data_IF_407352479939
#
_entry.id   IF_407352479939
#
_cell.length_a   1.000
_cell.length_b   1.000
_cell.length_c   1.000
_cell.angle_alpha   90.00
_cell.angle_beta   90.00
_cell.angle_gamma   90.00
#
_symmetry.space_group_name_H-M   'P 1'
#
loop_
_entity.id
_entity.type
_entity.pdbx_description
1 polymer ?
#
# COMPACT_ATOMS: atom_id res chain seq x y z
N UNK A 1 9.33 25.56 23.14
CA UNK A 1 9.22 25.90 21.45
C UNK A 1 10.49 25.56 20.94
N UNK A 2 11.79 26.41 21.70
CA UNK A 2 13.15 27.03 20.62
C UNK A 2 13.48 25.19 20.53
N UNK A 3 13.69 24.49 21.32
CA UNK A 3 14.06 23.17 21.21
C UNK A 3 13.42 22.44 19.83
N UNK A 4 11.66 22.27 20.09
CA UNK A 4 11.40 21.67 18.62
C UNK A 4 11.65 22.11 17.13
N UNK A 5 12.17 23.68 17.44
CA UNK A 5 12.02 24.55 16.10
C UNK A 5 13.60 24.36 15.63
N UNK A 6 14.93 24.14 16.36
CA UNK A 6 15.99 23.82 16.40
C UNK A 6 16.17 22.43 15.97
N UNK A 7 15.35 21.25 16.20
CA UNK A 7 15.69 19.79 16.22
C UNK A 7 15.21 19.59 14.77
N UNK A 8 13.79 20.60 14.02
CA UNK A 8 13.10 19.73 13.10
C UNK A 8 13.75 21.31 11.97
N UNK A 9 14.75 22.13 12.57
CA UNK A 9 15.01 23.21 11.40
C UNK A 9 13.72 23.88 10.75
N UNK A 10 12.97 24.17 11.74
CA UNK A 10 11.67 24.84 10.61
C UNK A 10 12.25 26.18 10.48
N UNK A 11 13.04 27.25 10.78
CA UNK A 11 12.74 28.11 10.02
C UNK A 11 13.79 27.92 8.45
N UNK A 12 14.51 27.25 8.43
CA UNK A 12 15.38 26.59 7.37
C UNK A 12 14.35 26.32 6.34
N UNK A 13 13.78 25.39 6.36
CA UNK A 13 12.29 25.10 5.61
C UNK A 13 10.83 26.44 5.57
N UNK A 14 10.97 27.24 6.27
CA UNK A 14 10.17 28.21 6.37
C UNK A 14 8.69 27.89 6.82
N UNK A 15 9.00 27.28 7.44
CA UNK A 15 7.56 26.82 8.39
C UNK A 15 7.29 26.95 9.45
N UNK A 16 6.72 26.76 10.07
CA UNK A 16 5.87 27.08 11.62
C UNK A 16 5.65 26.00 12.67
N UNK A 17 5.20 25.61 13.63
CA UNK A 17 5.17 24.49 14.69
C UNK A 17 3.62 24.54 14.44
N UNK A 18 2.65 25.87 14.04
CA UNK A 18 1.09 25.91 13.72
C UNK A 18 1.02 24.95 12.60
N UNK A 19 1.46 25.55 11.91
CA UNK A 19 1.41 25.21 10.43
C UNK A 19 1.87 23.67 10.44
N UNK A 20 3.01 22.85 10.91
CA UNK A 20 3.16 21.54 10.74
C UNK A 20 2.18 20.87 11.69
N UNK A 21 1.31 21.32 12.68
CA UNK A 21 0.36 21.02 13.31
C UNK A 21 -0.84 20.53 12.92
N UNK A 22 -0.90 21.98 11.67
CA UNK A 22 -1.95 21.93 10.62
C UNK A 22 -1.85 20.73 9.65
N UNK A 23 -0.66 20.40 9.44
CA UNK A 23 -0.23 19.59 8.10
C UNK A 23 -0.29 18.19 8.80
N UNK A 24 -0.16 18.02 9.93
CA UNK A 24 0.15 16.74 10.31
C UNK A 24 -1.09 15.64 10.49
N UNK A 25 -2.00 16.87 11.23
CA UNK A 25 -3.57 16.59 11.31
C UNK A 25 -3.91 16.31 9.85
N UNK A 26 -4.02 17.26 8.88
CA UNK A 26 -4.67 16.84 7.47
C UNK A 26 -3.26 15.49 7.33
N UNK A 27 -2.22 15.29 7.38
CA UNK A 27 -2.32 14.05 6.65
C UNK A 27 -2.68 12.95 7.18
N UNK A 28 -3.12 12.91 8.70
CA UNK A 28 -4.16 11.91 9.26
C UNK A 28 -5.05 11.30 9.02
N UNK A 29 -6.08 12.61 8.75
CA UNK A 29 -7.26 12.39 8.54
C UNK A 29 -7.74 11.99 7.28
N UNK A 30 -6.49 11.89 6.50
CA UNK A 30 -6.81 11.57 4.43
C UNK A 30 -5.72 10.33 4.96
N UNK A 31 -5.34 9.76 5.40
CA UNK A 31 -4.25 8.18 5.89
C UNK A 31 -5.22 7.25 6.91
N UNK A 32 -6.39 7.92 7.99
CA UNK A 32 -6.66 7.40 9.34
C UNK A 32 -7.31 6.52 8.81
N UNK A 33 -8.30 6.03 7.43
CA UNK A 33 -8.35 5.03 6.92
C UNK A 33 -8.44 3.48 7.11
N UNK A 34 -7.08 3.72 6.92
CA UNK A 34 -5.79 2.21 7.30
C UNK A 34 -6.35 1.71 8.29
N UNK A 35 -6.60 2.31 9.03
CA UNK A 35 -6.84 1.62 10.79
C UNK A 35 -8.16 0.61 11.00
N UNK A 36 -8.94 1.04 9.85
CA UNK A 36 -10.28 0.18 9.83
C UNK A 36 -9.97 -0.87 8.36
N UNK A 37 -9.28 -0.22 7.15
CA UNK A 37 -9.10 -1.56 5.87
C UNK A 37 -8.21 -2.51 6.28
N UNK A 38 -6.83 -2.40 6.61
CA UNK A 38 -6.41 -2.83 7.14
C UNK A 38 -6.38 -4.52 7.79
N UNK A 39 -6.64 -4.42 9.21
CA UNK A 39 -7.61 -5.33 9.80
C UNK A 39 -8.69 -5.57 9.43
N UNK A 40 -9.71 -5.57 8.70
CA UNK A 40 -10.72 -6.15 7.76
C UNK A 40 -9.81 -6.94 6.60
N UNK A 41 -8.80 -6.70 5.67
CA UNK A 41 -8.16 -7.28 4.65
C UNK A 41 -7.24 -8.21 5.53
N UNK A 42 -6.27 -7.89 6.74
CA UNK A 42 -5.78 -9.18 6.73
C UNK A 42 -6.47 -10.38 7.60
N UNK A 43 -7.75 -9.44 8.02
CA UNK A 43 -8.93 -10.67 8.53
C UNK A 43 -9.27 -11.43 8.04
N UNK A 44 -9.61 -11.23 6.60
CA UNK A 44 -10.25 -12.20 5.60
C UNK A 44 -8.99 -13.32 5.59
N UNK A 45 -8.04 -13.14 5.59
CA UNK A 45 -6.41 -13.86 5.50
C UNK A 45 -6.34 -14.97 6.73
N UNK A 46 -7.19 -14.77 8.17
CA UNK A 46 -7.41 -15.50 9.07
C UNK A 46 -6.76 -15.01 10.41
N UNK A 47 -6.35 -13.65 10.73
CA UNK A 47 -5.51 -13.05 11.41
C UNK A 47 -6.78 -12.44 12.44
N UNK A 48 -6.62 -12.57 13.74
CA UNK A 48 -7.42 -11.67 14.52
C UNK A 48 -7.19 -10.24 14.02
N UNK A 49 -8.36 -9.72 14.07
CA UNK A 49 -8.46 -8.42 13.59
C UNK A 49 -8.28 -7.71 14.97
N UNK A 50 -8.09 -7.24 15.86
CA UNK A 50 -8.38 -6.65 16.64
C UNK A 50 -6.42 -6.50 17.45
N UNK A 51 -5.79 -7.70 16.81
CA UNK A 51 -4.41 -7.75 17.54
C UNK A 51 -3.81 -6.82 15.93
N UNK A 52 -4.71 -7.48 14.75
CA UNK A 52 -4.11 -6.39 13.92
C UNK A 52 -4.20 -5.19 13.25
N UNK A 53 -5.06 -4.64 13.82
CA UNK A 53 -5.44 -2.99 13.99
C UNK A 53 -4.76 -2.45 15.10
N UNK A 54 -4.50 -3.36 16.79
CA UNK A 54 -2.96 -2.72 17.18
C UNK A 54 -1.99 -2.59 16.37
N UNK A 55 -1.26 -3.89 15.83
CA UNK A 55 0.07 -3.58 15.00
C UNK A 55 -0.12 -2.92 14.01
N UNK A 56 -1.41 -2.72 13.30
CA UNK A 56 -1.63 -1.52 12.44
C UNK A 56 -1.19 0.39 12.78
N UNK A 57 -1.74 -0.20 13.98
CA UNK A 57 -1.73 1.74 14.65
C UNK A 57 -0.08 1.86 15.24
N UNK A 58 0.73 1.00 16.07
CA UNK A 58 1.82 0.92 16.71
C UNK A 58 2.61 0.89 15.36
N UNK A 59 2.27 -0.01 13.83
CA UNK A 59 3.34 0.61 13.08
C UNK A 59 3.63 1.51 12.06
N UNK A 60 2.44 2.18 12.02
CA UNK A 60 1.87 3.66 11.62
C UNK A 60 3.15 4.64 12.65
N UNK A 61 2.54 4.28 13.60
CA UNK A 61 2.95 5.72 14.49
C UNK A 61 4.67 5.31 14.68
N UNK A 62 5.38 3.90 14.62
CA UNK A 62 6.86 3.80 14.96
C UNK A 62 7.46 4.36 13.44
N UNK A 63 6.76 3.79 12.41
CA UNK A 63 7.20 3.81 10.86
C UNK A 63 7.63 5.40 10.96
N UNK A 64 6.46 6.01 10.91
CA UNK A 64 6.15 7.66 10.53
C UNK A 64 6.87 8.19 11.54
N UNK A 65 6.75 7.88 13.05
CA UNK A 65 7.99 8.41 13.75
C UNK A 65 9.34 8.55 13.59
N UNK A 66 9.82 7.89 12.95
CA UNK A 66 11.30 7.24 12.79
C UNK A 66 11.34 8.20 11.49
N UNK A 67 10.33 8.18 10.24
CA UNK A 67 10.39 8.83 9.19
C UNK A 67 11.00 10.68 9.79
N UNK A 68 9.79 11.02 10.66
CA UNK A 68 9.86 12.31 11.25
C UNK A 68 11.59 12.78 11.88
N UNK A 69 11.66 11.92 12.79
CA UNK A 69 12.69 12.09 13.96
C UNK A 69 13.77 11.81 12.89
N UNK A 70 14.13 10.92 11.97
CA UNK A 70 15.29 10.26 11.50
C UNK A 70 15.64 10.98 10.51
N UNK A 71 14.66 11.16 9.32
CA UNK A 71 14.60 11.38 8.10
C UNK A 71 14.42 12.89 7.56
N UNK A 72 13.50 13.08 8.71
CA UNK A 72 13.07 15.19 8.96
C UNK A 72 12.32 15.02 7.85
N UNK A 73 11.26 14.09 7.66
CA UNK A 73 10.24 14.06 6.39
C UNK A 73 8.59 14.47 6.78
N UNK A 74 7.92 15.18 6.24
CA UNK A 74 6.42 15.42 6.32
C UNK A 74 6.06 13.86 5.90
N UNK A 75 6.28 12.88 5.95
CA UNK A 75 5.93 12.02 5.03
C UNK A 75 5.71 10.06 5.91
N UNK A 76 4.17 10.25 6.29
CA UNK A 76 3.93 9.01 6.51
C UNK A 76 3.83 7.74 6.13
N UNK A 77 3.91 6.69 7.59
CA UNK A 77 3.86 5.75 6.56
C UNK A 77 2.91 4.57 7.73
N UNK A 78 2.74 3.59 6.80
CA UNK A 78 1.15 2.92 6.87
C UNK A 78 1.54 1.31 6.37
N UNK A 79 0.75 0.01 6.51
CA UNK A 79 0.57 -0.96 6.09
C UNK A 79 -0.17 -0.87 4.25
N UNK A 80 1.00 -0.81 3.43
CA UNK A 80 0.59 -0.76 2.32
C UNK A 80 -0.46 -1.74 1.56
N UNK A 81 -2.04 -1.20 1.14
CA UNK A 81 -3.11 -1.36 1.12
C UNK A 81 -3.06 -2.13 -0.58
N UNK A 82 -1.62 -2.43 -1.65
CA UNK A 82 -1.49 -3.22 -2.48
C UNK A 82 -0.99 -4.59 -2.12
N UNK A 83 0.02 -4.56 -1.02
CA UNK A 83 0.25 -5.70 -0.47
C UNK A 83 -0.02 -5.82 0.32
N UNK A 84 -0.97 -5.56 1.04
CA UNK A 84 -1.95 -6.31 2.17
C UNK A 84 -3.35 -7.21 1.28
N UNK A 85 -3.33 -7.08 -0.09
CA UNK A 85 -4.36 -7.41 -0.52
C UNK A 85 -3.59 -8.39 -1.36
N UNK A 86 -2.05 -8.50 -1.81
CA UNK A 86 -1.62 -9.67 -2.37
C UNK A 86 -1.14 -10.47 -1.15
N UNK A 87 -1.09 -9.82 -0.01
CA UNK A 87 -0.65 -10.89 1.22
C UNK A 87 -2.20 -12.14 1.61
N UNK A 88 -3.19 -11.43 1.46
CA UNK A 88 -4.54 -11.92 2.06
C UNK A 88 -5.24 -12.63 1.23
N UNK A 89 -5.28 -11.97 -0.29
CA UNK A 89 -6.25 -12.80 -1.54
C UNK A 89 -5.43 -13.64 -2.48
N UNK A 90 -4.19 -13.21 -2.32
CA UNK A 90 -3.01 -14.33 -3.52
C UNK A 90 -2.55 -15.41 -2.33
N UNK A 91 -1.64 -14.85 -1.55
CA UNK A 91 -0.64 -15.63 -0.84
C UNK A 91 -1.46 -16.41 0.31
N UNK A 92 -1.85 -16.12 1.02
CA UNK A 92 -2.93 -16.72 1.87
C UNK A 92 -4.21 -17.34 1.39
N UNK A 93 -4.91 -16.60 0.94
CA UNK A 93 -6.08 -17.55 0.61
C UNK A 93 -6.06 -18.19 -1.22
N UNK A 94 -5.30 -17.51 -2.30
CA UNK A 94 -5.05 -18.27 -3.60
C UNK A 94 -3.62 -19.47 -3.33
N UNK A 95 -3.06 -18.92 -2.66
CA UNK A 95 -1.93 -20.23 -2.58
C UNK A 95 -2.24 -21.25 -1.54
N UNK A 96 -2.85 -21.05 -0.77
CA UNK A 96 -2.87 -21.87 0.57
C UNK A 96 -1.96 -21.73 1.63
N UNK A 97 -0.73 -20.67 1.65
CA UNK A 97 0.21 -20.35 2.74
C UNK A 97 -0.78 -20.10 3.95
N UNK A 98 0.01 -20.51 5.19
CA UNK A 98 -0.40 -19.85 6.12
C UNK A 98 0.19 -18.57 6.49
N UNK A 99 -1.03 -17.88 7.03
CA UNK A 99 -0.52 -15.85 7.26
C UNK A 99 0.50 -15.52 8.31
N UNK A 100 0.95 -16.85 8.88
CA UNK A 100 2.81 -17.09 9.16
C UNK A 100 3.37 -17.20 8.80
N UNK A 101 3.51 -17.97 7.66
CA UNK A 101 4.23 -17.90 6.39
C UNK A 101 4.06 -16.82 5.72
N UNK A 102 3.28 -16.08 5.22
CA UNK A 102 3.48 -14.35 4.85
C UNK A 102 3.83 -13.81 5.21
N UNK A 103 3.47 -13.82 6.48
CA UNK A 103 4.24 -12.40 7.54
C UNK A 103 6.19 -13.26 7.67
N UNK A 104 6.62 -14.01 7.69
CA UNK A 104 7.85 -14.82 7.31
C UNK A 104 8.53 -14.55 5.80
N UNK A 105 7.54 -14.40 4.76
CA UNK A 105 8.10 -13.92 3.85
C UNK A 105 7.99 -12.52 3.71
N UNK A 106 7.42 -11.29 3.98
CA UNK A 106 7.31 -9.89 4.60
C UNK A 106 8.80 -9.45 5.52
N UNK A 107 9.11 -10.57 6.79
CA UNK A 107 10.19 -10.39 7.35
C UNK A 107 10.89 -10.34 6.27
N UNK A 108 11.34 -11.49 5.35
CA UNK A 108 12.64 -11.95 4.85
C UNK A 108 12.38 -10.77 3.87
N UNK A 109 11.87 -10.02 2.75
CA UNK A 109 11.37 -8.94 1.76
C UNK A 109 12.15 -7.97 2.78
N UNK A 110 11.40 -7.65 3.73
CA UNK A 110 12.06 -6.52 4.62
C UNK A 110 13.75 -6.55 5.29
N UNK A 111 14.14 -7.95 5.44
CA UNK A 111 15.15 -7.84 5.51
C UNK A 111 16.32 -7.52 4.44
N UNK A 112 15.91 -8.04 3.27
CA UNK A 112 16.46 -7.68 1.59
C UNK A 112 16.28 -6.48 1.27
N UNK A 113 15.03 -5.84 1.48
CA UNK A 113 14.98 -4.24 1.45
C UNK A 113 15.87 -3.29 2.02
N UNK A 114 16.32 -3.76 3.65
CA UNK A 114 16.95 -2.71 4.31
C UNK A 114 17.98 -2.98 3.69
N UNK A 115 18.99 -4.86 3.52
CA UNK A 115 20.32 -4.86 2.92
C UNK A 115 20.53 -3.81 1.44
N UNK A 116 19.37 -4.07 0.88
CA UNK A 116 19.64 -3.03 -0.26
C UNK A 116 19.56 -2.04 -0.28
N UNK A 117 19.30 -1.27 0.90
CA UNK A 117 19.20 0.20 1.18
C UNK A 117 20.44 0.36 1.86
N UNK A 118 21.11 0.03 2.76
CA UNK A 118 22.32 -0.10 3.55
C UNK A 118 23.81 -0.31 2.55
N UNK A 119 23.18 -1.17 1.41
CA UNK A 119 24.69 -1.22 0.37
C UNK A 119 24.27 0.00 -0.47
N UNK A 120 23.37 1.14 -0.38
CA UNK A 120 23.28 1.65 -1.74
C UNK A 120 22.75 1.40 -2.93
N UNK A 121 22.63 0.10 -3.21
CA UNK A 121 22.01 -0.87 -4.53
C UNK A 121 20.96 -0.39 -5.12
N UNK A 122 20.01 0.00 -4.04
CA UNK A 122 18.05 0.67 -4.93
C UNK A 122 18.32 1.95 -5.92
N UNK A 123 19.13 2.36 -5.56
CA UNK A 123 19.40 3.34 -7.31
C UNK A 123 19.55 2.57 -8.49
N UNK A 124 20.56 1.55 -8.46
CA UNK A 124 20.87 1.34 -9.60
C UNK A 124 19.88 0.14 -10.02
N UNK A 125 19.10 -0.50 -9.11
CA UNK A 125 17.64 -1.73 -9.38
C UNK A 125 16.57 -0.62 -10.23
N UNK A 126 16.27 0.37 -9.48
CA UNK A 126 15.69 1.51 -9.98
C UNK A 126 15.74 1.78 -10.68
N UNK A 127 16.92 2.77 -11.64
CA UNK A 127 17.43 2.68 -12.62
C UNK A 127 17.28 2.19 -13.97
N UNK A 128 17.50 0.60 -13.47
CA UNK A 128 17.55 -0.68 -14.19
C UNK A 128 16.67 -0.78 -14.94
N UNK A 129 14.76 -0.44 -14.13
CA UNK A 129 13.69 -0.59 -14.70
C UNK A 129 13.25 0.31 -15.10
N UNK A 130 12.21 -0.03 -16.97
CA UNK A 130 11.30 1.22 -17.06
C UNK A 130 10.97 1.59 -16.70
N UNK A 131 10.52 3.00 -17.08
CA UNK A 131 9.70 3.79 -16.57
C UNK A 131 7.99 3.02 -16.53
N UNK A 132 8.19 3.04 -17.73
CA UNK A 132 6.88 2.64 -18.37
C UNK A 132 6.23 1.21 -17.49
N UNK A 133 6.94 0.14 -16.79
CA UNK A 133 7.18 -1.19 -16.41
C UNK A 133 6.42 -0.35 -15.21
N UNK A 134 7.11 0.07 -14.13
CA UNK A 134 6.68 1.02 -12.98
C UNK A 134 5.43 1.56 -12.84
N UNK A 135 5.12 2.53 -14.03
CA UNK A 135 3.90 2.68 -14.31
C UNK A 135 2.58 2.02 -14.38
N UNK A 136 2.80 0.35 -15.54
CA UNK A 136 1.88 -0.04 -15.10
C UNK A 136 1.87 -0.98 -14.04
N UNK A 137 2.74 -1.76 -13.63
CA UNK A 137 3.08 -1.80 -11.73
C UNK A 137 1.52 -0.83 -10.70
N UNK A 138 1.86 -0.07 -10.67
CA UNK A 138 0.75 0.81 -10.10
C UNK A 138 -0.62 0.80 -10.92
N UNK A 139 -0.62 1.13 -12.33
CA UNK A 139 -1.67 0.62 -12.95
C UNK A 139 -2.42 -0.35 -12.59
N UNK A 140 -1.96 -2.00 -12.50
CA UNK A 140 -2.19 -3.00 -12.04
C UNK A 140 -2.58 -3.20 -10.69
N UNK A 141 -2.05 -2.98 -10.00
CA UNK A 141 -2.29 -2.92 -8.63
C UNK A 141 -3.33 -1.98 -7.85
N UNK A 142 -3.78 -0.69 -8.61
CA UNK A 142 -4.99 0.43 -9.05
C UNK A 142 -6.28 -1.10 -9.25
N UNK A 143 -6.33 -1.83 -10.61
CA UNK A 143 -6.87 -2.61 -10.88
C UNK A 143 -7.32 -3.74 -9.92
N UNK A 144 -6.39 -4.31 -9.56
CA UNK A 144 -6.53 -5.61 -8.37
C UNK A 144 -6.99 -4.83 -7.50
N UNK A 145 -6.81 -3.82 -6.61
CA UNK A 145 -7.28 -3.57 -5.04
C UNK A 145 -9.02 -2.92 -6.11
N UNK A 146 -9.06 -2.79 -7.51
CA UNK A 146 -10.44 -2.41 -7.57
C UNK A 146 -11.40 -3.79 -7.80
N UNK A 147 -11.21 -4.84 -8.51
CA UNK A 147 -11.77 -5.71 -8.41
C UNK A 147 -11.53 -6.38 -6.49
N UNK A 148 -11.23 -6.48 -5.91
CA UNK A 148 -11.22 -7.00 -4.98
C UNK A 148 -12.37 -6.31 -3.92
N UNK A 149 -12.16 -4.87 -4.18
CA UNK A 149 -13.57 -4.18 -3.39
C UNK A 149 -14.64 -4.35 -4.02
N UNK A 150 -15.01 -4.21 -5.45
CA UNK A 150 -16.26 -4.46 -6.20
C UNK A 150 -16.69 -5.98 -5.87
N UNK A 151 -15.97 -7.39 -5.70
CA UNK A 151 -15.90 -8.73 -4.79
C UNK A 151 -16.42 -8.41 -3.35
N UNK A 152 -16.02 -7.42 -2.67
CA UNK A 152 -15.99 -7.43 -1.25
C UNK A 152 -17.29 -6.34 -0.69
N UNK A 153 -17.83 -5.62 -1.81
CA UNK A 153 -18.91 -4.85 -2.22
C UNK A 153 -19.81 -5.42 -2.01
N UNK A 154 -19.88 -6.98 -2.73
CA UNK A 154 -20.78 -7.91 -3.53
C UNK A 154 -21.43 -7.51 -4.75
N UNK A 155 -20.66 -6.14 -5.41
CA UNK A 155 -21.16 -5.81 -6.98
C UNK A 155 -20.76 -6.44 -7.78
N UNK A 156 -19.71 -7.58 -7.36
CA UNK A 156 -18.95 -8.68 -8.85
C UNK A 156 -19.26 -9.74 -7.75
N UNK A 157 -19.76 -10.76 -8.32
CA UNK A 157 -20.20 -12.24 -8.01
C UNK A 157 -19.78 -13.24 -9.09
N UNK A 158 -19.02 -14.18 -8.40
CA UNK A 158 -18.47 -15.22 -9.13
C UNK A 158 -19.53 -15.80 -9.98
N UNK A 159 -19.43 -16.23 -11.21
CA UNK A 159 -20.04 -17.06 -12.62
C UNK A 159 -19.62 -18.43 -13.21
N UNK A 160 -20.01 -19.36 -13.48
CA UNK A 160 -18.79 -20.58 -14.11
C UNK A 160 -19.38 -20.25 -15.25
N UNK A 161 -20.15 -19.25 -16.11
CA UNK A 161 -19.81 -19.45 -17.53
C UNK A 161 -19.07 -18.00 -17.81
N UNK A 162 -19.08 -16.68 -16.84
CA UNK A 162 -18.10 -15.60 -17.51
C UNK A 162 -17.15 -15.36 -16.13
N UNK A 163 -16.90 -16.43 -15.35
CA UNK A 163 -16.03 -16.13 -13.93
C UNK A 163 -16.62 -15.15 -13.23
N UNK A 164 -16.63 -13.82 -13.58
CA UNK A 164 -17.35 -12.78 -13.59
C UNK A 164 -18.69 -12.39 -13.34
N UNK A 165 -19.46 -11.53 -12.91
CA UNK A 165 -20.81 -11.47 -13.30
C UNK A 165 -21.46 -10.06 -12.12
N UNK A 166 -22.27 -9.48 -12.46
CA UNK A 166 -23.03 -8.74 -11.34
C UNK A 166 -24.06 -9.20 -10.42
N UNK A 167 -23.46 -8.61 -9.24
CA UNK A 167 -24.36 -9.17 -8.11
C UNK A 167 -25.61 -8.84 -7.96
N UNK A 168 -26.08 -8.78 -6.86
CA UNK A 168 -27.62 -8.62 -6.33
C UNK A 168 -27.58 -6.96 -5.95
N UNK A 169 -28.04 -6.27 -6.69
CA UNK A 169 -27.62 -4.69 -6.80
C UNK A 169 -28.85 -4.39 -5.38
N UNK A 170 -29.48 -5.45 -5.49
CA UNK A 170 -30.82 -5.00 -4.12
C UNK A 170 -30.32 -5.02 -2.41
N UNK A 171 -28.95 -6.07 -2.22
CA UNK A 171 -28.54 -6.42 -1.40
C UNK A 171 -28.01 -5.19 -0.52
N UNK A 172 -28.33 -4.98 0.99
CA UNK A 172 -28.07 -3.73 1.79
C UNK A 172 -26.43 -3.72 1.51
N UNK A 173 -25.99 -4.25 1.62
CA UNK A 173 -24.19 -4.54 1.20
C UNK A 173 -23.73 -3.59 0.11
N UNK A 174 -24.43 -3.88 -1.09
CA UNK A 174 -24.55 -3.28 -2.14
C UNK A 174 -24.49 -2.09 -2.02
N UNK A 175 -26.03 -1.72 -1.84
CA UNK A 175 -26.45 -0.08 -1.85
C UNK A 175 -25.67 0.60 -0.92
N UNK A 176 -25.47 0.14 0.49
CA UNK A 176 -24.42 0.80 1.12
C UNK A 176 -22.99 1.28 0.55
N UNK A 177 -22.44 0.21 0.00
CA UNK A 177 -21.06 0.27 -0.08
C UNK A 177 -21.24 1.27 -1.84
N UNK A 178 -22.23 1.04 -2.27
CA UNK A 178 -22.36 2.22 -3.73
C UNK A 178 -22.79 3.52 -3.53
N UNK A 179 -23.25 3.87 -2.18
CA UNK A 179 -23.34 5.03 -1.19
C UNK A 179 -22.46 5.24 -0.52
N UNK A 180 -21.60 4.97 0.18
CA UNK A 180 -20.31 5.33 0.34
C UNK A 180 -18.67 5.58 -0.80
N UNK A 181 -18.93 4.82 -1.73
CA UNK A 181 -18.11 5.56 -2.83
C UNK A 181 -18.58 6.36 -3.50
N UNK A 182 -19.94 6.97 -3.89
CA UNK A 182 -20.07 8.34 -4.34
C UNK A 182 -20.15 9.55 -3.13
N UNK A 183 -19.92 9.28 -2.05
CA UNK A 183 -19.85 9.97 -0.68
C UNK A 183 -18.27 10.46 -1.08
N UNK A 184 -17.57 9.23 -0.93
CA UNK A 184 -15.93 9.50 -0.97
C UNK A 184 -15.97 10.50 -2.39
N UNK A 185 -15.99 10.02 -3.25
CA UNK A 185 -15.68 10.98 -4.76
C UNK A 185 -16.68 11.97 -4.84
N UNK A 186 -18.07 12.36 -4.07
CA UNK A 186 -18.53 13.87 -3.98
C UNK A 186 -17.45 14.90 -2.89
N UNK A 187 -17.41 13.86 -1.79
CA UNK A 187 -16.33 14.91 -0.64
C UNK A 187 -15.21 15.13 -0.99
N UNK A 188 -14.00 14.37 -1.75
CA UNK A 188 -12.58 14.42 -2.74
C UNK A 188 -12.25 15.79 -3.45
N UNK A 189 -13.99 15.74 -4.70
CA UNK A 189 -13.94 16.99 -5.30
C UNK A 189 -14.23 18.15 -4.72
N UNK A 190 -15.11 18.00 -3.97
CA UNK A 190 -15.19 19.03 -2.74
C UNK A 190 -13.97 19.55 -1.61
N UNK A 191 -13.20 18.95 -1.64
CA UNK A 191 -11.67 19.10 -1.49
C UNK A 191 -11.84 18.82 -0.16
N UNK A 192 -12.59 18.21 0.41
CA UNK A 192 -13.05 17.85 2.24
C UNK A 192 -11.92 17.22 2.58
N UNK A 193 -11.23 17.43 3.69
CA UNK A 193 -10.24 16.12 4.34
C UNK A 193 -11.08 15.31 5.19
N UNK A 194 -10.62 13.84 4.73
CA UNK A 194 -10.64 12.68 4.95
C UNK A 194 -11.89 12.14 4.39
N UNK A 195 -12.39 12.78 3.31
CA UNK A 195 -13.28 11.86 2.82
C UNK A 195 -13.35 10.74 2.65
N UNK A 196 -12.19 9.81 2.76
CA UNK A 196 -12.91 8.36 2.57
C UNK A 196 -12.79 7.80 3.82
N UNK A 197 -11.99 8.85 5.08
CA UNK A 197 -12.51 8.19 6.74
C UNK A 197 -14.45 8.22 6.61
N UNK A 198 -14.74 9.89 6.28
CA UNK A 198 -16.00 10.27 6.08
C UNK A 198 -17.14 9.01 5.58
N UNK A 199 -16.56 8.86 4.13
CA UNK A 199 -17.27 7.51 3.88
C UNK A 199 -17.73 6.38 4.14
N UNK A 200 -16.47 5.70 4.99
CA UNK A 200 -16.25 4.63 6.05
C UNK A 200 -17.86 5.12 6.96
N UNK A 201 -17.14 6.39 8.08
CA UNK A 201 -18.16 6.45 8.58
C UNK A 201 -19.61 6.40 8.98
N UNK A 202 -19.61 7.03 7.60
CA UNK A 202 -21.19 7.36 7.11
C UNK A 202 -21.87 5.86 6.91
N UNK A 203 -20.95 5.33 5.95
CA UNK A 203 -21.84 3.96 5.67
C UNK A 203 -21.87 2.84 7.15
N UNK A 204 -20.77 2.57 7.92
CA UNK A 204 -20.69 2.33 9.48
C UNK A 204 -22.13 2.57 9.77
N UNK A 205 -22.38 3.78 10.18
CA UNK A 205 -23.56 4.32 10.74
C UNK A 205 -24.59 3.71 9.61
N UNK A 206 -24.55 4.12 8.83
CA UNK A 206 -26.17 3.49 8.57
C UNK A 206 -26.16 1.86 8.11
N UNK A 207 -25.17 1.37 7.87
CA UNK A 207 -25.00 -0.09 8.38
C UNK A 207 -25.71 -0.62 9.41
N UNK A 208 -25.77 0.12 10.83
CA UNK A 208 -26.73 -0.42 12.23
C UNK A 208 -28.28 -0.25 11.85
N UNK A 209 -28.57 0.53 10.53
CA UNK A 209 -30.08 0.62 10.71
C UNK A 209 -30.47 -0.27 9.34
N UNK A 210 -29.72 -0.12 7.96
CA UNK A 210 -30.26 -1.13 7.16
C UNK A 210 -29.41 -2.30 7.26
N UNK A 211 -28.43 -2.36 7.68
CA UNK A 211 -27.37 -3.81 7.26
C UNK A 211 -27.12 -4.43 8.43
N UNK A 212 -27.99 -4.57 9.03
CA UNK A 212 -28.20 -5.36 10.29
C UNK A 212 -26.38 -5.56 11.80
N UNK A 213 -25.71 -4.75 11.08
CA UNK A 213 -24.63 -4.22 11.90
C UNK A 213 -24.68 -4.29 12.75
N UNK A 214 -23.02 -4.26 13.95
CA UNK A 214 -23.81 -3.93 15.26
C UNK A 214 -23.01 -3.22 15.86
N UNK A 215 -23.57 -2.29 17.31
CA UNK A 215 -22.16 -1.29 17.62
C UNK A 215 -21.57 -1.71 18.17
N UNK A 216 -20.46 -1.66 19.02
CA UNK A 216 -19.82 -2.54 20.12
C UNK A 216 -18.92 -1.34 20.91
N UNK A 217 -19.23 -0.01 20.73
CA UNK A 217 -18.74 1.43 21.28
C UNK A 217 -18.01 1.78 20.56
N UNK A 218 -17.13 2.97 21.28
CA UNK A 218 -15.80 4.15 20.18
C UNK A 218 -15.12 3.89 21.40
N UNK A 219 -15.05 3.61 22.86
CA UNK A 219 -13.21 3.48 23.30
C UNK A 219 -13.57 2.77 24.13
N UNK A 220 -12.46 1.77 24.20
CA UNK A 220 -12.23 0.93 24.80
C UNK A 220 -10.44 0.71 25.46
N UNK A 221 -9.94 -0.24 26.48
CA UNK A 221 -8.42 -0.50 26.18
C UNK A 221 -7.68 -0.69 25.11
N UNK A 222 -6.69 -0.78 24.31
CA UNK A 222 -6.56 -1.60 23.56
C UNK A 222 -6.20 -2.71 23.64
N UNK A 223 -6.54 -3.42 22.84
CA UNK A 223 -6.76 -5.08 22.71
C UNK A 223 -5.42 -5.84 22.83
N UNK A 224 -5.26 -7.27 22.97
CA UNK A 224 -3.56 -7.62 23.09
C UNK A 224 -3.36 -8.06 21.76
N UNK A 225 -1.94 -7.21 21.24
CA UNK A 225 -1.07 -7.79 19.99
C UNK A 225 -0.59 -9.33 20.38
N UNK A 226 -0.87 -9.81 21.42
CA UNK A 226 -0.46 -10.88 21.32
C UNK A 226 -0.20 -12.02 20.31
N UNK A 227 -1.65 -11.64 20.14
CA UNK A 227 -2.21 -13.33 18.42
C UNK A 227 -1.27 -13.06 17.94
N UNK A 228 -0.58 -11.68 17.20
CA UNK A 228 0.31 -11.59 15.99
C UNK A 228 1.44 -11.56 16.10
N UNK A 229 2.06 -11.07 17.19
CA UNK A 229 3.17 -10.36 17.71
C UNK A 229 3.91 -11.69 17.99
N UNK A 230 5.23 -11.52 16.98
CA UNK A 230 6.24 -12.51 16.29
C UNK A 230 6.09 -13.12 15.95
N UNK A 231 4.32 -14.02 15.22
CA UNK A 231 3.88 -15.36 14.65
C UNK A 231 4.30 -15.66 13.54
N UNK A 232 5.53 -15.27 12.61
CA UNK A 232 6.12 -15.38 11.74
C UNK A 232 6.83 -16.77 11.83
N UNK A 233 6.67 -17.49 10.61
CA UNK A 233 6.80 -18.48 10.15
C UNK A 233 7.85 -18.85 9.30
N UNK A 234 9.00 -17.79 9.70
CA UNK A 234 10.74 -17.64 8.45
C UNK A 234 11.12 -18.83 8.03
N UNK A 235 10.82 -20.37 8.47
CA UNK A 235 11.60 -21.52 8.11
C UNK A 235 10.29 -22.07 7.29
N UNK A 236 9.39 -22.39 6.74
CA UNK A 236 8.23 -22.07 5.98
C UNK A 236 9.02 -21.19 4.63
N UNK A 237 8.97 -20.10 5.40
CA UNK A 237 8.79 -19.19 4.29
C UNK A 237 10.17 -18.46 3.43
N UNK A 238 11.22 -19.93 3.61
CA UNK A 238 12.67 -20.13 3.33
C UNK A 238 12.53 -20.92 1.97
N UNK A 239 11.16 -22.14 1.87
CA UNK A 239 11.36 -23.26 1.41
C UNK A 239 10.67 -22.40 -0.09
N UNK A 240 11.42 -23.78 -0.76
CA UNK A 240 11.54 -23.20 -2.38
C UNK A 240 9.33 -22.67 -3.21
N UNK A 241 8.60 -22.29 -2.64
CA UNK A 241 7.33 -22.30 -3.05
C UNK A 241 7.33 -20.79 -2.36
N UNK A 242 7.99 -20.31 -1.41
CA UNK A 242 7.79 -18.98 -0.86
C UNK A 242 8.42 -17.76 -1.24
N UNK A 243 9.47 -18.19 -2.02
CA UNK A 243 10.54 -17.40 -2.10
C UNK A 243 10.43 -16.49 -3.87
N UNK A 244 9.13 -17.26 -4.28
CA UNK A 244 8.73 -16.28 -5.09
C UNK A 244 7.65 -14.84 -4.57
N UNK A 245 7.31 -15.27 -3.77
CA UNK A 245 6.06 -15.09 -3.10
C UNK A 245 7.17 -13.40 -1.83
N UNK A 246 8.01 -13.82 -1.60
CA UNK A 246 9.23 -12.77 -1.37
C UNK A 246 10.00 -11.51 -2.53
N UNK A 247 10.19 -12.21 -3.21
CA UNK A 247 10.53 -11.18 -4.55
C UNK A 247 9.75 -10.56 -4.60
N UNK A 248 8.34 -10.86 -4.81
CA UNK A 248 6.95 -10.17 -5.34
C UNK A 248 6.73 -8.51 -4.59
N UNK A 249 6.57 -9.22 -2.84
CA UNK A 249 6.81 -8.30 -2.32
C UNK A 249 7.85 -6.98 -2.06
N UNK A 250 9.50 -7.72 -2.32
CA UNK A 250 10.43 -7.21 -2.54
C UNK A 250 10.30 -5.91 -3.83
N UNK A 251 10.01 -6.38 -4.68
CA UNK A 251 9.83 -5.64 -6.24
C UNK A 251 8.87 -4.70 -5.97
N UNK A 252 7.77 -4.66 -5.74
CA UNK A 252 6.63 -4.03 -5.18
C UNK A 252 6.98 -3.30 -4.50
N UNK A 253 7.56 -3.56 -3.16
CA UNK A 253 7.85 -2.51 -1.97
C UNK A 253 9.32 -1.53 -2.68
N UNK A 254 9.48 -2.08 -3.29
CA UNK A 254 11.14 -1.06 -4.09
C UNK A 254 10.22 -0.26 -4.79
N UNK A 255 8.82 -0.44 -5.28
CA UNK A 255 8.77 0.64 -6.73
C UNK A 255 7.74 1.55 -6.06
N UNK A 256 6.81 0.83 -5.20
CA UNK A 256 5.68 1.82 -4.70
C UNK A 256 6.33 2.57 -3.36
N UNK A 257 7.37 2.21 -2.56
CA UNK A 257 8.00 3.21 -1.47
C UNK A 257 8.73 4.14 -2.46
N UNK A 258 9.54 4.04 -3.47
CA UNK A 258 10.03 5.12 -3.93
C UNK A 258 9.27 6.11 -4.79
N UNK A 259 8.40 5.68 -5.88
CA UNK A 259 7.36 6.15 -6.35
C UNK A 259 6.87 7.39 -5.63
N UNK A 260 6.50 7.11 -4.66
CA UNK A 260 5.67 7.73 -3.71
C UNK A 260 6.68 8.60 -2.45
N UNK A 261 7.72 8.12 -1.94
CA UNK A 261 8.68 8.92 -1.54
C UNK A 261 9.32 10.23 -2.75
N UNK A 262 9.41 10.13 -3.80
CA UNK A 262 9.73 11.12 -4.62
C UNK A 262 8.68 11.88 -4.88
N UNK A 263 7.39 11.42 -5.13
CA UNK A 263 6.31 12.05 -5.42
C UNK A 263 6.21 13.03 -4.58
N UNK A 264 6.03 12.69 -3.23
CA UNK A 264 5.78 13.58 -2.00
C UNK A 264 6.86 14.44 -1.80
N UNK A 265 7.95 14.04 -1.74
CA UNK A 265 9.09 15.05 -1.81
C UNK A 265 9.31 16.04 -3.10
N UNK A 266 8.96 15.80 -4.24
CA UNK A 266 9.06 16.51 -5.33
C UNK A 266 8.08 17.67 -4.79
N UNK A 267 6.75 17.67 -4.61
CA UNK A 267 5.52 18.30 -3.59
C UNK A 267 5.62 19.22 -2.70
N UNK A 268 6.48 18.62 -1.79
CA UNK A 268 7.11 19.41 -0.53
C UNK A 268 8.08 20.52 -1.01
N UNK A 269 8.87 20.44 -2.05
CA UNK A 269 10.09 21.28 -2.47
C UNK A 269 11.15 20.80 -1.79
N UNK A 270 11.10 19.56 -1.42
CA UNK A 270 12.60 18.47 -0.80
C UNK A 270 13.35 18.08 -2.17
N UNK A 271 13.31 18.41 -3.52
CA UNK A 271 13.96 17.91 -4.12
C UNK A 271 14.68 19.27 -4.72
N UNK A 272 16.53 18.75 -4.29
CA UNK A 272 17.32 19.48 -5.14
C UNK A 272 17.75 19.17 -6.16
N UNK A 273 18.28 19.97 -8.00
CA UNK A 273 18.29 19.59 -9.20
C UNK A 273 18.88 17.96 -8.87
N UNK A 274 18.13 17.24 -9.17
CA UNK A 274 18.23 15.52 -9.79
C UNK A 274 18.57 14.74 -8.32
N UNK A 275 18.67 15.25 -7.08
CA UNK A 275 18.38 14.34 -5.85
C UNK A 275 17.34 14.95 -4.82
N UNK A 276 17.31 14.00 -3.88
CA UNK A 276 16.70 14.20 -2.75
C UNK A 276 17.16 13.97 -1.85
N UNK A 277 17.32 15.01 -0.93
CA UNK A 277 18.35 15.61 -0.02
C UNK A 277 17.83 14.24 1.19
N UNK A 278 18.77 13.77 1.86
CA UNK A 278 18.37 12.80 2.93
C UNK A 278 17.61 11.62 2.46
N UNK A 279 17.65 10.92 1.47
CA UNK A 279 16.89 10.04 0.54
C UNK A 279 17.33 8.11 1.44
N UNK A 280 18.17 8.76 1.27
CA UNK A 280 18.50 7.27 1.92
C UNK A 280 18.57 6.82 3.59
N UNK A 281 17.92 8.32 4.15
CA UNK A 281 17.70 8.29 5.92
C UNK A 281 16.16 7.86 5.74
N UNK A 282 15.35 8.12 4.59
CA UNK A 282 14.19 8.01 4.18
C UNK A 282 13.43 6.14 3.78
N UNK A 283 14.55 6.09 2.97
CA UNK A 283 14.70 4.58 2.71
C UNK A 283 14.90 3.45 3.82
N UNK A 284 15.89 4.13 4.75
CA UNK A 284 16.32 3.20 5.97
C UNK A 284 15.12 3.22 7.09
N UNK A 285 13.78 4.31 7.00
CA UNK A 285 12.84 4.28 7.79
C UNK A 285 11.75 3.76 7.27
N UNK A 286 11.75 3.44 6.36
CA UNK A 286 11.05 3.00 5.42
C UNK A 286 10.93 1.21 5.14
N UNK A 287 12.35 0.48 5.28
CA UNK A 287 12.71 -0.77 5.32
C UNK A 287 12.88 -0.87 7.01
N UNK A 288 13.10 -0.26 7.70
CA UNK A 288 13.13 -0.32 9.29
C UNK A 288 11.25 -0.36 9.46
N UNK A 289 10.38 -0.16 9.02
CA UNK A 289 9.36 -0.04 9.12
C UNK A 289 9.00 -1.50 8.43
N UNK A 290 8.89 -1.62 7.70
CA UNK A 290 8.69 -3.32 6.97
C UNK A 290 8.99 -4.09 8.02
N UNK A 291 10.52 -4.21 8.29
CA UNK A 291 11.19 -5.46 8.78
C UNK A 291 9.72 -5.17 10.52
N UNK A 292 10.07 -3.96 10.94
CA UNK A 292 9.07 -3.85 12.59
C UNK A 292 7.75 -4.46 12.23
N UNK A 293 6.49 -4.06 11.02
CA UNK A 293 5.54 -4.04 10.82
C UNK A 293 5.15 -5.67 10.59
N UNK A 294 6.36 -6.78 10.41
CA UNK A 294 6.14 -8.19 10.03
C UNK A 294 6.46 -8.40 11.21
N UNK A 295 7.30 -8.23 12.34
CA UNK A 295 7.13 -8.78 13.73
C UNK A 295 5.99 -8.37 14.71
N UNK A 296 5.56 -7.07 14.59
CA UNK A 296 4.33 -6.51 14.86
C UNK A 296 2.75 -7.16 14.31
N UNK A 297 2.94 -8.24 13.37
CA UNK A 297 1.82 -9.15 12.63
C UNK A 297 1.17 -8.69 11.75
N UNK A 298 1.83 -7.46 10.68
CA UNK A 298 0.64 -6.82 10.09
C UNK A 298 2.04 -6.88 8.69
N UNK A 299 1.13 -6.81 7.68
CA UNK A 299 1.59 -6.74 6.16
C UNK A 299 2.76 -5.75 6.00
N UNK A 300 3.45 -5.60 4.75
CA UNK A 300 3.95 -4.86 4.66
C UNK A 300 3.88 -3.13 4.83
N UNK A 301 4.74 -2.50 5.09
CA UNK A 301 4.51 -1.10 5.33
C UNK A 301 5.29 0.10 4.12
N UNK A 302 5.05 0.89 3.93
CA UNK A 302 5.45 2.04 3.01
C UNK A 302 4.52 3.70 2.70
N UNK A 303 5.51 4.72 2.65
CA UNK A 303 5.17 5.54 2.51
C UNK A 303 3.97 5.71 1.88
N UNK A 304 3.02 6.39 2.51
CA UNK A 304 1.81 7.24 1.92
C UNK A 304 1.70 8.38 1.24
N UNK A 305 1.15 8.41 -0.20
CA UNK A 305 0.82 8.92 -1.11
C UNK A 305 -0.31 10.28 -0.25
N UNK A 306 -1.20 10.15 0.56
CA UNK A 306 -1.77 11.07 0.93
C UNK A 306 -0.97 12.19 1.96
N UNK A 307 0.24 11.79 2.47
CA UNK A 307 1.23 12.63 2.76
C UNK A 307 1.01 13.95 2.03
N UNK A 308 0.92 13.88 0.28
CA UNK A 308 0.95 14.66 -0.09
C UNK A 308 0.18 16.33 0.20
N UNK A 309 -1.04 16.10 1.14
CA UNK A 309 -1.91 16.84 1.23
C UNK A 309 -1.67 17.60 2.87
N UNK A 310 -0.77 17.13 3.29
CA UNK A 310 -0.30 17.59 4.55
C UNK A 310 0.47 18.70 3.86
N UNK A 311 1.71 17.81 2.80
CA UNK A 311 2.65 18.99 2.32
C UNK A 311 2.28 19.95 1.58
N UNK A 312 0.53 20.30 1.25
CA UNK A 312 -0.37 20.78 0.50
C UNK A 312 -0.76 22.20 1.67
N UNK A 313 -1.03 21.92 2.91
CA UNK A 313 -1.46 22.55 3.74
C UNK A 313 -0.40 22.82 4.56
N UNK A 314 1.19 23.09 4.00
CA UNK A 314 2.43 23.71 4.69
C UNK A 314 3.37 23.02 5.33
N UNK A 315 2.85 21.81 5.84
CA UNK A 315 3.74 20.72 6.15
C UNK A 315 5.69 20.53 5.69
N UNK A 316 6.54 20.87 5.93
CA UNK A 316 7.70 21.12 5.10
C UNK A 316 8.62 19.66 6.20
N UNK A 317 8.71 19.73 7.54
CA UNK A 317 9.24 18.98 8.38
C UNK A 317 8.82 17.64 9.10
N UNK A 318 9.62 16.66 9.69
CA UNK A 318 9.48 15.70 10.12
C UNK A 318 8.51 15.97 11.26
N UNK A 319 8.46 17.14 11.52
CA UNK A 319 7.30 17.47 12.92
C UNK A 319 5.93 17.40 12.18
N UNK A 320 5.18 17.79 10.94
CA UNK A 320 4.28 16.64 10.63
C UNK A 320 3.88 15.41 11.05
N UNK A 321 5.16 14.71 9.79
CA UNK A 321 4.94 13.34 10.58
C UNK A 321 5.03 12.57 12.19
N UNK A 322 5.71 13.67 13.25
CA UNK A 322 5.57 13.28 14.05
C UNK A 322 4.12 13.68 14.79
N UNK A 323 3.01 14.10 14.14
CA UNK A 323 2.22 14.75 14.81
C UNK A 323 1.36 13.51 14.35
N UNK A 324 1.02 12.98 13.20
CA UNK A 324 0.60 11.88 12.83
C UNK A 324 0.26 10.62 13.65
N UNK A 325 2.06 10.52 13.86
CA UNK A 325 2.49 9.50 14.68
C UNK A 325 1.81 9.22 16.39
N UNK A 326 1.77 10.28 16.52
CA UNK A 326 1.22 10.87 17.30
C UNK A 326 -0.82 10.55 17.98
N UNK A 327 -1.05 10.52 16.69
CA UNK A 327 -2.72 10.37 16.00
C UNK A 327 -2.87 8.76 16.38
N UNK A 328 -2.00 8.29 15.43
CA UNK A 328 -2.26 6.83 14.97
C UNK A 328 -1.41 6.17 16.75
N UNK A 329 -1.01 6.63 17.74
CA UNK A 329 -1.11 6.02 18.93
C UNK A 329 -2.53 6.10 19.61
N UNK A 330 -3.19 7.24 19.59
CA UNK A 330 -4.43 8.03 19.85
C UNK A 330 -5.19 6.99 19.52
N UNK A 331 -5.38 6.19 17.85
CA UNK A 331 -6.46 5.43 17.81
C UNK A 331 -6.52 3.95 17.84
N UNK A 332 -5.17 4.01 19.29
CA UNK A 332 -5.47 2.63 19.84
C UNK A 332 -6.60 2.89 20.42
N UNK A 333 -6.88 3.74 21.36
CA UNK A 333 -8.20 3.83 22.67
C UNK A 333 -9.77 3.82 21.54
N UNK A 334 -9.58 3.40 20.21
CA UNK A 334 -10.67 3.32 19.49
C UNK A 334 -11.90 2.05 18.64
N UNK A 335 -10.42 0.75 19.24
CA UNK A 335 -10.56 -0.40 19.13
C UNK A 335 -11.90 -0.52 18.68
N UNK A 336 -12.94 -0.56 19.60
CA UNK A 336 -14.56 -1.12 19.62
C UNK A 336 -14.77 -0.25 17.73
N UNK A 337 -14.90 0.78 17.88
CA UNK A 337 -15.28 1.26 16.92
C UNK A 337 -14.94 0.55 15.61
N UNK A 338 -13.57 0.43 15.17
CA UNK A 338 -13.18 -0.60 14.11
C UNK A 338 -13.53 -1.73 13.98
N UNK A 339 -13.92 -2.61 15.21
CA UNK A 339 -14.41 -3.99 15.26
C UNK A 339 -16.11 -3.54 14.97
N UNK A 340 -16.58 -1.79 14.70
CA UNK A 340 -17.99 -2.04 14.04
C UNK A 340 -18.20 -1.77 12.56
N UNK A 341 -16.68 -1.96 12.28
CA UNK A 341 -16.78 -1.90 10.53
C UNK A 341 -16.77 -2.26 9.66
N UNK A 342 -18.21 -2.18 9.30
CA UNK A 342 -18.04 -3.76 8.16
C UNK A 342 -17.10 -4.34 6.94
N UNK A 343 -17.15 -4.75 6.12
CA UNK A 343 -16.18 -5.14 5.25
C UNK A 343 -16.53 -4.39 3.91
N UNK A 344 -17.95 -4.27 3.58
CA UNK A 344 -18.65 -3.17 2.61
C UNK A 344 -18.30 -1.84 3.31
N UNK A 345 -18.38 -1.47 4.20
CA UNK A 345 -18.07 0.08 4.38
C UNK A 345 -16.71 0.94 4.37
N UNK A 346 -15.45 -0.71 4.30
CA UNK A 346 -14.11 -0.24 3.44
C UNK A 346 -14.05 -0.94 2.23
N UNK A 347 -15.11 -1.11 1.51
CA UNK A 347 -15.08 -1.50 0.11
C UNK A 347 -14.81 0.06 -0.59
N UNK A 348 -15.28 1.14 -0.81
CA UNK A 348 -15.58 2.03 -1.58
C UNK A 348 -14.31 2.76 -1.07
N UNK A 349 -13.41 2.62 -0.08
CA UNK A 349 -12.08 3.12 0.27
C UNK A 349 -11.12 2.40 -0.71
N UNK A 350 -11.16 1.14 -0.94
CA UNK A 350 -10.70 0.51 -2.19
C UNK A 350 -10.21 0.97 -3.42
N UNK A 351 -11.79 0.68 -3.56
CA UNK A 351 -12.02 1.41 -5.18
C UNK A 351 -11.91 2.44 -5.27
N UNK A 352 -11.79 3.51 -4.61
CA UNK A 352 -11.30 4.61 -4.85
C UNK A 352 -9.66 4.87 -5.19
N UNK A 353 -9.08 4.25 -4.00
CA UNK A 353 -7.84 4.55 -4.21
C UNK A 353 -7.31 3.69 -5.27
N UNK A 354 -7.54 2.77 -5.96
CA UNK A 354 -7.41 1.88 -7.05
C UNK A 354 -7.69 3.11 -8.63
N UNK A 355 -8.89 3.55 -8.11
CA UNK A 355 -9.03 4.51 -9.27
C UNK A 355 -8.22 5.81 -9.46
N UNK A 356 -7.49 6.11 -8.09
CA UNK A 356 -6.46 7.17 -8.18
C UNK A 356 -5.39 6.58 -8.79
N UNK A 357 -5.09 5.27 -8.31
CA UNK A 357 -3.57 4.77 -9.01
C UNK A 357 -3.56 4.31 -10.77
N UNK A 358 -5.09 4.40 -11.05
CA UNK A 358 -4.98 4.38 -12.69
C UNK A 358 -4.30 5.82 -13.15
N UNK A 359 -3.81 7.24 -12.68
CA UNK A 359 -3.54 8.47 -12.90
C UNK A 359 -2.02 7.80 -13.66
N UNK A 360 -1.60 6.73 -13.43
CA UNK A 360 0.15 6.83 -13.98
C UNK A 360 -0.32 6.24 -15.44
N UNK A 361 -1.78 6.03 -15.71
CA UNK A 361 -1.50 5.77 -17.94
C UNK A 361 -1.07 7.13 -18.37
N UNK A 362 -1.47 8.05 -17.44
CA UNK A 362 -0.67 9.32 -18.45
C UNK A 362 0.61 9.21 -18.55
N UNK A 363 1.80 8.78 -18.16
CA UNK A 363 2.74 8.47 -17.98
C UNK A 363 3.42 7.30 -18.72
N UNK A 364 2.15 6.24 -19.92
CA UNK A 364 2.76 5.74 -20.71
C UNK A 364 3.19 6.71 -21.84
N UNK A 365 3.95 5.76 -22.64
CA UNK A 365 4.01 5.86 -24.11
C UNK A 365 2.67 5.32 -25.43
N UNK A 366 2.05 5.81 -25.16
CA UNK A 366 1.55 4.81 -26.06
C UNK A 366 1.32 4.78 -27.72
N UNK A 367 2.42 5.68 -28.29
CA UNK A 367 2.37 5.70 -29.36
C UNK A 367 3.71 4.66 -29.66
N UNK A 368 4.37 4.05 -28.92
CA UNK A 368 5.38 2.77 -28.86
C UNK A 368 4.67 1.58 -28.40
N UNK A 369 4.50 0.92 -29.46
CA UNK A 369 4.17 -0.55 -29.14
C UNK A 369 4.63 -1.34 -27.60
N UNK A 370 6.00 -1.53 -28.22
CA UNK A 370 6.72 -1.95 -27.61
C UNK A 370 6.80 -1.81 -25.39
N UNK A 371 6.38 -0.42 -25.68
CA UNK A 371 5.94 0.31 -24.43
C UNK A 371 4.82 -0.23 -23.76
N UNK A 372 3.73 0.18 -25.06
CA UNK A 372 2.49 -0.01 -24.57
C UNK A 372 1.99 -1.26 -24.36
N UNK A 373 2.48 -2.33 -24.77
CA UNK A 373 2.03 -3.80 -24.57
C UNK A 373 2.13 -4.49 -24.01
N UNK A 374 3.49 -4.23 -23.53
CA UNK A 374 3.77 -4.91 -21.85
C UNK A 374 3.30 -3.98 -20.86
N UNK A 375 3.40 -2.68 -20.82
CA UNK A 375 2.05 -2.45 -19.56
C UNK A 375 1.07 -2.79 -19.99
N UNK A 376 0.36 -2.72 -21.01
CA UNK A 376 -1.09 -3.22 -20.49
C UNK A 376 -1.16 -4.46 -20.51
N UNK A 377 -0.82 -5.52 -21.02
CA UNK A 377 0.09 -6.83 -20.03
C UNK A 377 0.38 -7.07 -18.70
N UNK A 378 0.78 -6.43 -18.19
CA UNK A 378 1.07 -6.34 -16.83
C UNK A 378 0.04 -5.87 -16.17
N UNK A 379 -0.49 -4.68 -16.68
CA UNK A 379 -1.97 -4.38 -15.55
C UNK A 379 -3.31 -4.95 -15.56
N UNK A 380 -3.39 -5.50 -17.17
CA UNK A 380 -4.71 -6.59 -17.09
C UNK A 380 -4.50 -7.63 -16.69
N UNK A 381 -3.10 -8.46 -16.76
CA UNK A 381 -2.92 -9.53 -16.13
C UNK A 381 -3.14 -9.68 -14.49
N UNK A 382 -2.74 -8.43 -13.60
CA UNK A 382 -3.16 -8.34 -12.13
C UNK A 382 -4.80 -8.73 -11.80
N UNK A 383 -5.43 -7.94 -12.32
CA UNK A 383 -7.08 -8.56 -11.93
C UNK A 383 -7.71 -9.74 -12.34
N UNK A 384 -7.16 -10.32 -13.88
CA UNK A 384 -7.50 -11.35 -14.59
C UNK A 384 -7.23 -12.53 -13.87
N UNK A 385 -5.91 -12.45 -13.91
CA UNK A 385 -5.03 -13.64 -13.44
C UNK A 385 -5.81 -13.68 -11.51
N UNK A 386 -5.59 -12.84 -10.63
CA UNK A 386 -5.82 -12.44 -9.55
C UNK A 386 -4.81 -12.24 -8.55
N UNK A 387 -3.87 -11.67 -9.02
CA UNK A 387 -2.08 -12.03 -8.76
C UNK A 387 -1.40 -10.99 -9.35
N UNK A 388 -0.74 -10.31 -8.35
CA UNK A 388 0.43 -8.93 -8.79
C UNK A 388 1.57 -9.75 -9.25
N UNK A 389 1.87 -11.01 -9.02
CA UNK A 389 2.70 -11.94 -9.05
C UNK A 389 2.80 -12.01 -10.27
N UNK A 390 1.72 -12.59 -11.34
CA UNK A 390 1.75 -12.74 -12.54
C UNK A 390 1.37 -11.77 -13.34
N UNK A 391 0.94 -10.58 -12.72
CA UNK A 391 0.80 -9.37 -14.02
C UNK A 391 2.82 -8.75 -14.23
N UNK A 392 3.26 -8.59 -13.05
CA UNK A 392 4.98 -8.51 -12.75
C UNK A 392 5.69 -9.74 -13.79
N UNK A 393 5.39 -11.01 -13.55
CA UNK A 393 5.97 -12.20 -14.85
C UNK A 393 5.78 -11.46 -16.15
N UNK A 394 4.24 -11.40 -16.35
CA UNK A 394 4.22 -11.62 -17.71
C UNK A 394 4.25 -9.82 -18.85
N UNK A 395 4.82 -8.84 -18.03
CA UNK A 395 4.99 -7.82 -18.07
C UNK A 395 6.34 -7.55 -18.64
N UNK A 396 7.33 -8.13 -17.47
CA UNK A 396 8.65 -8.14 -17.76
C UNK A 396 9.29 -8.82 -18.50
N UNK A 397 8.67 -9.91 -18.99
CA UNK A 397 8.65 -11.46 -20.20
C UNK A 397 8.61 -10.86 -21.21
N UNK A 398 7.44 -9.89 -21.43
CA UNK A 398 6.76 -9.52 -23.40
C UNK A 398 7.45 -8.10 -23.34
N UNK A 399 7.74 -7.13 -22.35
CA UNK A 399 9.42 -6.62 -22.70
C UNK A 399 10.21 -6.89 -22.98
N UNK A 400 11.50 -7.33 -22.09
CA UNK A 400 11.87 -8.34 -22.60
C UNK A 400 12.13 -8.95 -24.45
N UNK A 401 10.90 -9.69 -24.55
CA UNK A 401 11.10 -10.71 -25.67
C UNK A 401 10.66 -9.56 -26.80
N UNK A 402 9.93 -8.72 -26.73
CA UNK A 402 9.49 -7.94 -27.50
C UNK A 402 10.28 -6.89 -28.28
N UNK A 403 11.34 -6.04 -26.75
CA UNK A 403 12.33 -5.72 -27.55
C UNK A 403 13.08 -6.49 -28.17
N UNK A 404 13.53 -7.49 -28.03
CA UNK A 404 14.78 -8.81 -28.41
C UNK A 404 14.07 -8.93 -30.15
N UNK A 405 13.02 -9.19 -30.06
CA UNK A 405 12.51 -9.49 -31.59
C UNK A 405 11.98 -7.76 -32.19
N UNK A 406 12.46 -6.70 -32.07
CA UNK A 406 12.24 -5.76 -32.89
C UNK A 406 13.63 -5.30 -32.73
N UNK A 407 14.76 -5.83 -32.10
CA UNK A 407 16.34 -5.34 -32.79
C UNK A 407 16.72 -4.39 -31.66
N UNK A 408 15.85 -4.33 -30.90
CA UNK A 408 15.99 -3.11 -28.99
C UNK A 408 16.30 -3.87 -27.96
N UNK A 409 17.04 -4.83 -28.20
CA UNK A 409 17.45 -5.80 -27.04
C UNK A 409 18.77 -4.70 -26.11
N UNK A 410 19.00 -3.89 -27.26
CA UNK A 410 20.72 -3.00 -26.52
C UNK A 410 20.00 -2.03 -25.60
N UNK A 411 18.46 -1.44 -25.72
CA UNK A 411 17.72 -1.10 -24.93
C UNK A 411 17.01 -1.28 -23.35
N UNK A 412 17.34 -2.76 -23.05
CA UNK A 412 16.84 -3.04 -22.39
C UNK A 412 17.87 -3.41 -21.17
N UNK A 413 17.74 -2.96 -20.28
CA UNK A 413 18.43 -3.01 -19.23
C UNK A 413 18.78 -4.17 -18.23
N UNK A 414 20.20 -5.08 -18.25
CA UNK A 414 20.65 -6.32 -17.42
C UNK A 414 19.36 -7.00 -16.38
N UNK A 415 19.00 -5.91 -15.27
CA UNK A 415 18.07 -6.48 -14.30
C UNK A 415 16.83 -6.67 -15.00
N UNK A 416 15.88 -6.10 -16.28
CA UNK A 416 14.97 -6.70 -17.00
C UNK A 416 14.76 -8.05 -17.66
N UNK A 417 16.40 -8.02 -18.08
CA UNK A 417 16.74 -9.62 -18.53
C UNK A 417 16.57 -10.48 -16.93
N UNK A 418 17.14 -10.09 -16.17
CA UNK A 418 17.28 -11.14 -14.71
C UNK A 418 16.10 -11.58 -14.43
N UNK A 419 15.25 -10.10 -14.28
CA UNK A 419 13.99 -10.66 -13.36
C UNK A 419 12.78 -11.40 -14.63
N UNK A 420 13.00 -10.80 -15.64
CA UNK A 420 12.09 -11.54 -16.94
C UNK A 420 12.79 -13.22 -16.92
N UNK A 421 14.11 -13.69 -16.69
CA UNK A 421 14.90 -14.65 -16.94
C UNK A 421 14.07 -15.68 -15.42
N UNK A 422 13.84 -15.37 -14.21
CA UNK A 422 13.93 -15.84 -12.48
C UNK A 422 11.99 -15.75 -13.23
N UNK A 423 11.03 -15.11 -13.87
CA UNK A 423 10.11 -15.45 -13.72
C UNK A 423 9.94 -16.64 -15.13
N UNK A 424 10.43 -16.92 -16.18
CA UNK A 424 10.40 -17.76 -16.91
C UNK A 424 10.81 -19.04 -16.53
N UNK A 425 12.23 -18.71 -15.64
CA UNK A 425 12.05 -20.34 -14.85
C UNK A 425 10.95 -20.61 -13.84
N UNK A 426 10.43 -19.64 -13.15
CA UNK A 426 9.27 -19.95 -12.40
C UNK A 426 8.00 -20.52 -12.91
N UNK A 427 8.07 -20.04 -14.09
CA UNK A 427 6.67 -20.90 -14.91
C UNK A 427 7.05 -22.33 -15.71
N UNK A 428 8.48 -22.61 -16.16
CA UNK A 428 8.98 -23.65 -16.15
C UNK A 428 8.81 -24.83 -15.96
N UNK A 429 9.43 -24.17 -14.50
CA UNK A 429 9.53 -25.73 -13.48
C UNK A 429 8.86 -25.69 -12.10
N UNK A 430 8.35 -24.93 -11.53
CA UNK A 430 7.45 -24.46 -10.42
C UNK A 430 6.10 -24.26 -10.58
N UNK A 431 5.90 -24.29 -12.13
CA UNK A 431 4.17 -24.63 -12.15
C UNK A 431 3.52 -23.16 -11.87
N UNK A 432 2.35 -22.69 -12.52
CA UNK A 432 1.70 -21.07 -12.59
C UNK A 432 1.26 -21.23 -11.46
N UNK A 433 0.87 -21.67 -10.32
CA UNK A 433 0.28 -21.36 -9.08
C UNK A 433 1.24 -20.51 -8.29
#
# INVERSE_FOLDING_TARGET
MQAIEKLFKLEEHGTTVRTELVAGLTTFLTMAYIVFVNPSILGDAGMPRDAVFVATCLIAALGTLIMGLYANYPIALAPGMGLNAYFAYVVVKGMGFTWQVALGAVFISGCLFLAVTLFRLRELIIRGIPHTLRSAITVGIGLFLAIISLKSAGIVAASPATYVTLGDLHSPPVVLATLGFLIIVTLDRLKVRGAILIGILVVTVLSFFFGGNKFHGVFDAPPSIAPTFMQLDILSALKGGVLNVVLVFFLVEMFDATGTLMGVAKRAGLLVPGKMERMNKALLADSGAIFAGSLLGTSSTTAYVESAAGVQAGGRTGLTAVVVAVLFLACLMISPLAGSVPAYATAPALLFVGCLMLRDLVELDWEDTTEVIPAAVTALAMPFTYSIANGLAFGFITYAVLKLFTGRAREVHAMVWVIAAIFLFKFAYIGGH
#
